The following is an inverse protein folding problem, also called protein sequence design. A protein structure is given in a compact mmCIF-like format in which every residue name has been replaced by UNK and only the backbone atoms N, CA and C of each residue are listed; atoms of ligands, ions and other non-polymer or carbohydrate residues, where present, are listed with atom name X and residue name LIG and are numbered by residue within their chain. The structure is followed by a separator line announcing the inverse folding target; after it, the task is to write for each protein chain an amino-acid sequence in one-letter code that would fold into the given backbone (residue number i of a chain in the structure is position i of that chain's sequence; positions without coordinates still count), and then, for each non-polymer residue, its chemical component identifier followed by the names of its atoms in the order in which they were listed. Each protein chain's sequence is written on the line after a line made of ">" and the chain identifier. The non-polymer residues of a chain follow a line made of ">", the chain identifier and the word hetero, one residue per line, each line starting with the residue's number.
data_IF_300042822562
#
_entry.id   IF_300042822562
#
_cell.length_a   1.000
_cell.length_b   1.000
_cell.length_c   1.000
_cell.angle_alpha   90.00
_cell.angle_beta   90.00
_cell.angle_gamma   90.00
#
_symmetry.space_group_name_H-M   'P 1'
#
loop_
_entity.id
_entity.type
_entity.pdbx_description
1 polymer ?
2 branched ?
3 non-polymer ?
4 non-polymer ?
5 water ?
#
# COMPACT_ATOMS: atom_id res chain seq x y z
N UNK A 2 8.29 10.37 5.92
CA UNK A 2 7.44 10.96 4.83
C UNK A 2 7.68 10.24 3.51
N UNK A 3 6.71 10.32 2.60
CA UNK A 3 6.87 9.89 1.21
C UNK A 3 7.61 10.92 0.35
N UNK A 4 8.83 10.57 -0.04
CA UNK A 4 9.64 11.40 -0.90
C UNK A 4 9.99 10.65 -2.19
N UNK A 5 9.05 9.90 -2.76
CA UNK A 5 9.30 9.21 -4.04
C UNK A 5 9.85 7.80 -3.88
N UNK A 6 10.57 7.32 -4.89
CA UNK A 6 11.10 5.96 -4.88
C UNK A 6 12.02 5.71 -3.67
N UNK A 7 11.98 4.48 -3.16
CA UNK A 7 12.74 4.06 -2.00
C UNK A 7 12.08 2.87 -1.32
N UNK A 8 12.69 2.42 -0.22
CA UNK A 8 12.18 1.29 0.56
C UNK A 8 11.51 1.88 1.80
N UNK A 9 10.30 1.40 2.11
CA UNK A 9 9.50 1.95 3.18
C UNK A 9 8.78 0.88 4.00
N UNK A 10 8.52 1.21 5.27
CA UNK A 10 7.34 0.66 5.92
C UNK A 10 6.15 1.52 5.55
N UNK A 11 5.03 0.88 5.27
CA UNK A 11 3.77 1.54 4.95
C UNK A 11 2.85 1.32 6.16
N UNK A 12 2.51 2.41 6.84
CA UNK A 12 1.99 2.35 8.21
C UNK A 12 0.55 2.94 8.28
N UNK A 13 -0.42 2.16 8.78
CA UNK A 13 -1.79 2.69 8.80
C UNK A 13 -1.96 3.87 9.76
N UNK A 14 -2.63 4.93 9.29
CA UNK A 14 -2.78 6.17 10.06
C UNK A 14 -3.39 5.95 11.46
N UNK A 15 -4.39 5.09 11.57
CA UNK A 15 -5.09 4.91 12.85
C UNK A 15 -4.32 4.04 13.84
N UNK A 16 -3.25 3.35 13.38
CA UNK A 16 -2.55 2.38 14.23
C UNK A 16 -1.06 2.37 13.85
N UNK A 17 -0.33 3.42 14.27
CA UNK A 17 1.07 3.59 13.83
C UNK A 17 2.10 2.65 14.45
N UNK A 18 1.68 1.76 15.37
CA UNK A 18 2.52 0.61 15.82
C UNK A 18 2.44 -0.62 14.88
N UNK A 19 1.65 -0.52 13.82
CA UNK A 19 1.46 -1.58 12.82
C UNK A 19 2.03 -1.16 11.46
N UNK A 20 2.26 -2.14 10.58
CA UNK A 20 2.58 -1.84 9.19
C UNK A 20 1.91 -2.81 8.21
N UNK A 21 2.06 -2.54 6.92
CA UNK A 21 1.54 -3.37 5.84
C UNK A 21 2.44 -4.61 5.67
N UNK A 22 1.84 -5.79 5.82
CA UNK A 22 2.53 -7.09 5.99
C UNK A 22 2.01 -8.15 5.00
N UNK A 23 2.90 -8.74 4.20
CA UNK A 23 2.59 -9.86 3.33
C UNK A 23 2.53 -11.08 4.22
N UNK A 24 1.32 -11.54 4.47
CA UNK A 24 1.01 -12.53 5.52
C UNK A 24 1.74 -13.84 5.31
N UNK A 25 2.45 -14.29 6.36
CA UNK A 25 3.26 -15.51 6.38
C UNK A 25 4.69 -15.30 5.89
N UNK A 26 4.93 -14.25 5.09
CA UNK A 26 6.31 -13.89 4.70
C UNK A 26 7.05 -14.98 3.97
N UNK A 27 6.31 -15.70 3.12
CA UNK A 27 6.85 -16.79 2.31
C UNK A 27 7.22 -16.34 0.91
N UNK A 28 7.96 -17.18 0.19
CA UNK A 28 8.39 -16.83 -1.18
C UNK A 28 7.39 -17.22 -2.25
N UNK A 29 6.45 -18.10 -1.94
CA UNK A 29 5.44 -18.46 -2.94
C UNK A 29 4.51 -17.26 -3.23
N UNK A 30 4.13 -17.09 -4.53
CA UNK A 30 3.28 -15.98 -4.92
C UNK A 30 1.87 -16.07 -4.34
N UNK A 31 1.22 -14.93 -4.22
CA UNK A 31 -0.19 -14.92 -3.91
C UNK A 31 -0.53 -14.64 -2.45
N UNK A 32 0.44 -14.19 -1.65
CA UNK A 32 0.18 -13.86 -0.23
C UNK A 32 -0.92 -12.80 -0.12
N UNK A 33 -1.81 -12.93 0.86
CA UNK A 33 -2.69 -11.79 1.18
C UNK A 33 -1.95 -10.81 2.08
N UNK A 34 -2.47 -9.58 2.15
CA UNK A 34 -1.81 -8.50 2.89
C UNK A 34 -2.72 -8.04 4.06
N UNK A 35 -2.10 -7.88 5.23
CA UNK A 35 -2.79 -7.44 6.43
C UNK A 35 -1.93 -6.42 7.18
N UNK A 36 -2.53 -5.73 8.14
CA UNK A 36 -1.75 -5.02 9.13
C UNK A 36 -1.14 -6.04 10.12
N UNK A 37 0.04 -5.69 10.66
CA UNK A 37 0.71 -6.53 11.66
C UNK A 37 1.63 -5.67 12.47
N UNK A 38 1.86 -6.10 13.70
CA UNK A 38 2.83 -5.46 14.59
C UNK A 38 4.16 -5.14 13.87
N UNK A 39 4.62 -3.89 13.99
CA UNK A 39 5.92 -3.49 13.37
C UNK A 39 7.12 -4.24 13.96
N UNK A 40 7.19 -4.31 15.28
CA UNK A 40 8.37 -4.82 15.98
C UNK A 40 9.51 -3.81 16.05
N UNK A 41 10.52 -4.11 16.84
CA UNK A 41 11.71 -3.23 16.93
C UNK A 41 12.47 -3.13 15.62
N UNK A 42 12.55 -4.25 14.90
CA UNK A 42 13.13 -4.26 13.58
C UNK A 42 12.13 -4.88 12.61
N UNK A 43 11.62 -4.08 11.68
CA UNK A 43 10.62 -4.60 10.75
C UNK A 43 11.19 -5.70 9.87
N UNK A 44 10.38 -6.68 9.54
CA UNK A 44 10.85 -7.81 8.77
C UNK A 44 10.70 -7.50 7.29
N UNK A 45 11.45 -8.20 6.44
CA UNK A 45 11.45 -7.92 5.00
C UNK A 45 10.10 -8.13 4.31
N UNK A 46 9.29 -9.04 4.82
CA UNK A 46 7.94 -9.21 4.28
C UNK A 46 7.03 -8.04 4.63
N UNK A 47 7.49 -7.13 5.50
CA UNK A 47 6.72 -5.92 5.84
C UNK A 47 7.47 -4.63 5.44
N UNK A 48 8.36 -4.75 4.45
CA UNK A 48 9.00 -3.61 3.79
C UNK A 48 8.69 -3.67 2.29
N UNK A 49 8.62 -2.50 1.67
CA UNK A 49 8.11 -2.35 0.32
C UNK A 49 8.95 -1.38 -0.47
N UNK A 50 9.36 -1.82 -1.65
CA UNK A 50 10.07 -0.94 -2.56
C UNK A 50 9.03 -0.25 -3.44
N UNK A 51 8.97 1.07 -3.32
CA UNK A 51 8.17 1.91 -4.19
C UNK A 51 9.03 2.21 -5.41
N UNK A 52 8.55 1.77 -6.57
CA UNK A 52 9.30 1.84 -7.82
C UNK A 52 8.49 2.59 -8.87
N UNK A 53 9.06 3.64 -9.46
CA UNK A 53 8.33 4.46 -10.43
C UNK A 53 8.25 3.73 -11.77
N UNK A 54 7.05 3.65 -12.36
CA UNK A 54 6.88 3.01 -13.69
C UNK A 54 6.31 3.91 -14.80
N UNK A 55 5.70 5.04 -14.43
CA UNK A 55 5.16 5.97 -15.42
C UNK A 55 4.94 7.33 -14.78
N UNK A 56 5.03 8.38 -15.58
CA UNK A 56 4.63 9.74 -15.12
C UNK A 56 5.59 10.43 -14.14
N UNK A 57 5.06 11.48 -13.50
CA UNK A 57 5.80 12.28 -12.51
C UNK A 57 4.80 13.06 -11.68
N UNK A 58 5.18 13.55 -10.50
CA UNK A 58 4.21 14.30 -9.66
C UNK A 58 3.20 13.43 -8.91
N UNK A 59 2.04 14.00 -8.54
CA UNK A 59 0.97 13.26 -7.79
C UNK A 59 0.33 12.16 -8.62
N UNK A 60 0.34 12.37 -9.94
CA UNK A 60 -0.12 11.41 -10.95
C UNK A 60 0.84 10.23 -11.24
N UNK A 61 2.06 10.25 -10.67
CA UNK A 61 3.09 9.22 -10.96
C UNK A 61 2.50 7.88 -10.65
N UNK A 62 2.85 6.88 -11.44
CA UNK A 62 2.39 5.53 -11.17
C UNK A 62 3.54 4.68 -10.62
N UNK A 63 3.26 3.94 -9.56
CA UNK A 63 4.27 3.13 -8.86
C UNK A 63 3.86 1.67 -8.77
N UNK A 64 4.86 0.78 -8.86
CA UNK A 64 4.75 -0.58 -8.29
C UNK A 64 5.12 -0.51 -6.78
N UNK A 65 4.45 -1.31 -5.96
CA UNK A 65 4.74 -1.41 -4.52
C UNK A 65 5.16 -2.85 -4.32
N UNK A 66 6.48 -3.05 -4.31
CA UNK A 66 7.12 -4.37 -4.43
C UNK A 66 7.55 -4.92 -3.06
N UNK A 67 7.11 -6.13 -2.71
CA UNK A 67 7.49 -6.71 -1.43
C UNK A 67 9.00 -6.95 -1.38
N UNK A 68 9.66 -6.45 -0.34
CA UNK A 68 11.12 -6.63 -0.25
C UNK A 68 11.54 -8.10 -0.18
N UNK A 69 10.75 -8.93 0.53
CA UNK A 69 11.14 -10.33 0.73
C UNK A 69 10.93 -11.17 -0.54
N UNK A 70 9.75 -11.05 -1.14
CA UNK A 70 9.33 -11.95 -2.23
C UNK A 70 9.54 -11.39 -3.65
N UNK A 71 9.60 -10.06 -3.75
CA UNK A 71 9.67 -9.37 -5.04
C UNK A 71 8.34 -9.30 -5.79
N UNK A 72 7.25 -9.78 -5.19
CA UNK A 72 5.92 -9.74 -5.85
C UNK A 72 5.23 -8.39 -5.57
N UNK A 73 4.30 -8.04 -6.45
CA UNK A 73 3.71 -6.70 -6.50
C UNK A 73 2.36 -6.64 -5.81
N UNK A 74 2.18 -5.60 -4.99
CA UNK A 74 0.91 -5.31 -4.34
C UNK A 74 -0.13 -5.11 -5.40
N UNK A 75 -1.19 -5.91 -5.33
CA UNK A 75 -2.19 -5.97 -6.38
C UNK A 75 -3.62 -6.00 -5.81
N UNK A 76 -4.50 -5.23 -6.44
CA UNK A 76 -5.94 -5.32 -6.16
C UNK A 76 -6.59 -6.28 -7.16
N UNK A 77 -7.40 -7.21 -6.66
CA UNK A 77 -8.09 -8.20 -7.54
C UNK A 77 -9.60 -8.01 -7.64
N UNK A 78 -10.23 -7.38 -6.66
CA UNK A 78 -11.68 -7.22 -6.71
C UNK A 78 -12.10 -6.13 -5.77
N UNK A 79 -13.21 -5.48 -6.10
CA UNK A 79 -13.68 -4.34 -5.33
C UNK A 79 -14.05 -4.84 -3.95
N UNK A 80 -13.69 -4.05 -2.95
CA UNK A 80 -14.01 -4.31 -1.56
C UNK A 80 -13.53 -5.72 -1.13
N UNK A 81 -12.33 -6.09 -1.59
CA UNK A 81 -11.73 -7.41 -1.36
C UNK A 81 -10.29 -7.27 -0.88
N UNK A 82 -9.82 -8.26 -0.11
CA UNK A 82 -8.44 -8.27 0.37
C UNK A 82 -7.43 -8.14 -0.79
N UNK A 83 -6.36 -7.38 -0.59
CA UNK A 83 -5.29 -7.25 -1.60
C UNK A 83 -4.24 -8.35 -1.37
N UNK A 84 -3.40 -8.57 -2.38
CA UNK A 84 -2.46 -9.68 -2.39
C UNK A 84 -1.20 -9.34 -3.18
N UNK A 85 -0.23 -10.25 -3.16
CA UNK A 85 1.00 -10.16 -3.97
C UNK A 85 1.13 -11.40 -4.88
N UNK A 86 0.27 -11.48 -5.90
CA UNK A 86 0.38 -12.55 -6.88
C UNK A 86 1.56 -12.31 -7.83
N UNK A 87 1.96 -13.33 -8.58
CA UNK A 87 2.78 -13.12 -9.78
C UNK A 87 1.92 -12.39 -10.82
N UNK A 88 2.42 -11.27 -11.32
CA UNK A 88 1.66 -10.46 -12.24
C UNK A 88 2.59 -9.55 -13.03
N UNK A 89 2.19 -9.24 -14.26
CA UNK A 89 2.97 -8.35 -15.12
C UNK A 89 3.07 -6.92 -14.54
N UNK A 90 4.26 -6.30 -14.64
CA UNK A 90 4.43 -4.90 -14.21
C UNK A 90 3.59 -3.88 -15.01
N UNK A 91 3.09 -4.27 -16.17
CA UNK A 91 2.22 -3.40 -16.96
C UNK A 91 0.72 -3.56 -16.59
N UNK A 92 0.37 -4.52 -15.74
CA UNK A 92 -1.03 -4.69 -15.34
C UNK A 92 -1.47 -3.53 -14.43
N UNK A 93 -2.51 -2.80 -14.84
CA UNK A 93 -2.86 -1.61 -14.04
C UNK A 93 -3.34 -1.93 -12.64
N UNK A 94 -3.84 -3.16 -12.42
CA UNK A 94 -4.25 -3.58 -11.07
C UNK A 94 -3.09 -3.66 -10.08
N UNK A 95 -1.86 -3.70 -10.60
CA UNK A 95 -0.65 -3.69 -9.78
C UNK A 95 0.02 -2.31 -9.71
N UNK A 96 -0.62 -1.28 -10.25
CA UNK A 96 -0.06 0.07 -10.26
C UNK A 96 -0.91 0.99 -9.39
N UNK A 97 -0.23 1.92 -8.71
CA UNK A 97 -0.81 2.74 -7.64
C UNK A 97 -0.30 4.19 -7.76
N UNK A 98 -1.18 5.16 -7.47
CA UNK A 98 -0.76 6.55 -7.29
C UNK A 98 -0.81 6.88 -5.79
N UNK A 99 0.14 7.68 -5.32
CA UNK A 99 0.28 8.00 -3.90
C UNK A 99 0.03 9.51 -3.78
N UNK A 100 -1.03 9.87 -3.06
CA UNK A 100 -1.52 11.23 -3.05
C UNK A 100 -1.59 11.79 -1.63
N UNK A 101 -1.08 13.02 -1.43
CA UNK A 101 -1.16 13.63 -0.10
C UNK A 101 -2.58 13.69 0.43
N UNK A 102 -2.75 13.33 1.71
CA UNK A 102 -4.03 13.49 2.43
C UNK A 102 -3.74 13.99 3.85
N UNK A 103 -2.97 15.07 3.95
CA UNK A 103 -2.54 15.61 5.23
C UNK A 103 -3.73 15.85 6.16
N UNK A 104 -3.59 15.37 7.38
CA UNK A 104 -4.65 15.39 8.37
C UNK A 104 -4.08 15.95 9.66
N UNK A 105 -4.54 17.14 10.05
CA UNK A 105 -4.04 17.83 11.24
C UNK A 105 -2.49 17.88 11.21
N UNK A 106 -1.95 18.20 10.04
CA UNK A 106 -0.49 18.26 9.86
C UNK A 106 0.26 16.91 9.96
N UNK A 107 -0.45 15.79 10.10
CA UNK A 107 0.18 14.48 9.96
C UNK A 107 0.32 14.22 8.47
N UNK A 108 1.55 13.92 8.03
CA UNK A 108 1.87 13.68 6.62
C UNK A 108 1.48 12.28 6.17
N UNK A 109 0.20 12.10 5.89
CA UNK A 109 -0.30 10.81 5.45
C UNK A 109 -0.81 10.91 4.02
N UNK A 110 -0.94 9.75 3.39
CA UNK A 110 -1.21 9.67 1.98
C UNK A 110 -2.26 8.61 1.73
N UNK A 111 -2.99 8.75 0.63
CA UNK A 111 -3.81 7.65 0.12
C UNK A 111 -3.05 6.87 -0.96
N UNK A 112 -3.38 5.58 -1.07
CA UNK A 112 -2.75 4.66 -2.02
C UNK A 112 -3.86 4.15 -2.93
N UNK A 113 -3.87 4.64 -4.16
CA UNK A 113 -5.00 4.57 -5.08
C UNK A 113 -4.70 3.69 -6.29
N UNK A 114 -5.49 2.65 -6.52
CA UNK A 114 -5.23 1.76 -7.63
C UNK A 114 -5.42 2.46 -8.98
N UNK A 115 -4.61 2.09 -9.97
CA UNK A 115 -4.74 2.64 -11.33
C UNK A 115 -6.07 2.24 -11.97
N UNK A 116 -6.63 1.10 -11.56
CA UNK A 116 -7.99 0.73 -11.98
C UNK A 116 -8.96 1.41 -10.99
N UNK A 117 -9.62 2.48 -11.43
CA UNK A 117 -10.26 3.37 -10.48
C UNK A 117 -11.39 2.71 -9.70
N UNK A 118 -12.10 1.75 -10.30
CA UNK A 118 -13.15 0.99 -9.59
C UNK A 118 -12.60 0.14 -8.41
N UNK A 119 -11.31 -0.20 -8.43
CA UNK A 119 -10.73 -1.01 -7.33
C UNK A 119 -10.41 -0.12 -6.13
N UNK A 120 -10.28 1.18 -6.35
CA UNK A 120 -10.29 2.14 -5.23
C UNK A 120 -8.98 2.26 -4.48
N UNK A 121 -9.09 2.41 -3.15
CA UNK A 121 -7.97 2.74 -2.24
C UNK A 121 -7.62 1.61 -1.29
N UNK A 122 -6.35 1.55 -0.92
CA UNK A 122 -5.84 0.65 0.12
C UNK A 122 -6.49 1.01 1.47
N UNK A 123 -7.11 0.02 2.11
CA UNK A 123 -8.09 0.26 3.19
C UNK A 123 -7.97 -0.77 4.31
N UNK A 124 -7.86 -0.31 5.57
CA UNK A 124 -7.89 -1.25 6.71
C UNK A 124 -9.33 -1.65 7.02
N UNK A 125 -9.64 -2.93 6.85
CA UNK A 125 -11.00 -3.40 7.05
C UNK A 125 -11.58 -2.96 8.40
N UNK A 126 -12.78 -2.41 8.32
CA UNK A 126 -13.59 -2.00 9.47
C UNK A 126 -12.86 -1.08 10.45
N UNK A 127 -11.95 -0.28 9.92
CA UNK A 127 -11.22 0.68 10.73
C UNK A 127 -10.48 0.04 11.92
N UNK A 128 -9.99 -1.19 11.77
CA UNK A 128 -9.29 -1.87 12.88
C UNK A 128 -8.02 -1.12 13.32
N UNK A 129 -7.81 -1.06 14.63
CA UNK A 129 -6.60 -0.48 15.18
C UNK A 129 -5.68 -1.55 15.81
N UNK A 130 -5.99 -2.83 15.56
CA UNK A 130 -5.21 -3.95 16.09
C UNK A 130 -4.54 -4.77 14.98
N UNK A 131 -3.40 -5.35 15.31
CA UNK A 131 -2.67 -6.25 14.43
C UNK A 131 -3.59 -7.32 13.83
N UNK A 132 -3.30 -7.68 12.58
CA UNK A 132 -3.97 -8.81 11.91
C UNK A 132 -5.22 -8.51 11.11
N UNK A 133 -5.48 -7.23 10.81
CA UNK A 133 -6.67 -6.80 10.06
C UNK A 133 -6.43 -6.95 8.56
N UNK A 134 -7.44 -7.42 7.82
CA UNK A 134 -7.38 -7.53 6.35
C UNK A 134 -7.19 -6.15 5.75
N UNK A 135 -6.29 -6.03 4.76
CA UNK A 135 -6.14 -4.76 4.01
C UNK A 135 -6.84 -4.97 2.66
N UNK A 136 -7.83 -4.13 2.40
CA UNK A 136 -8.70 -4.24 1.25
C UNK A 136 -8.37 -3.21 0.15
N UNK A 137 -8.85 -3.47 -1.06
CA UNK A 137 -9.03 -2.45 -2.09
C UNK A 137 -10.52 -2.13 -2.05
N UNK A 138 -10.87 -0.94 -1.57
CA UNK A 138 -12.26 -0.60 -1.32
C UNK A 138 -12.55 0.81 -1.86
N UNK A 139 -13.84 1.09 -2.07
CA UNK A 139 -14.27 2.35 -2.69
C UNK A 139 -13.55 3.52 -2.02
N UNK A 140 -13.01 4.41 -2.86
CA UNK A 140 -12.18 5.52 -2.40
C UNK A 140 -12.99 6.66 -1.78
N UNK A 141 -12.74 6.92 -0.50
CA UNK A 141 -13.39 7.99 0.25
C UNK A 141 -12.44 8.88 1.06
N UNK A 142 -11.15 8.53 1.07
CA UNK A 142 -10.14 9.14 1.94
C UNK A 142 -10.64 9.20 3.39
N UNK A 143 -11.24 8.09 3.83
CA UNK A 143 -11.57 7.87 5.24
C UNK A 143 -10.27 7.66 6.00
N UNK A 144 -10.30 7.78 7.33
CA UNK A 144 -9.07 7.65 8.13
C UNK A 144 -8.41 6.28 7.98
N UNK A 145 -9.21 5.24 7.71
CA UNK A 145 -8.63 3.91 7.50
C UNK A 145 -8.07 3.70 6.09
N UNK A 146 -8.09 4.77 5.28
CA UNK A 146 -7.54 4.76 3.92
C UNK A 146 -6.32 5.66 3.83
N UNK A 147 -5.79 6.08 4.99
CA UNK A 147 -4.62 6.93 5.07
C UNK A 147 -3.40 6.20 5.65
N UNK A 148 -2.22 6.55 5.14
CA UNK A 148 -0.97 5.82 5.41
C UNK A 148 0.25 6.74 5.52
N UNK A 149 1.15 6.41 6.44
CA UNK A 149 2.47 7.00 6.49
C UNK A 149 3.42 6.12 5.67
N UNK A 150 4.45 6.77 5.11
CA UNK A 150 5.55 6.10 4.43
C UNK A 150 6.80 6.41 5.25
N UNK A 151 7.29 5.43 6.00
CA UNK A 151 8.47 5.61 6.83
C UNK A 151 9.66 5.05 6.11
N UNK A 152 10.57 5.94 5.69
CA UNK A 152 11.74 5.58 4.86
C UNK A 152 12.70 4.66 5.58
N UNK A 153 13.16 3.63 4.88
CA UNK A 153 13.97 2.59 5.49
C UNK A 153 15.17 2.28 4.61
X LIG B 1 6.40 -19.46 10.70
X LIG B 1 6.57 -18.00 10.28
X LIG B 1 5.23 -17.32 10.02
X LIG B 1 4.40 -18.17 9.10
X LIG B 1 4.29 -19.58 9.68
X LIG B 1 3.44 -20.47 8.80
X LIG B 1 8.42 -16.63 11.08
X LIG B 1 9.04 -15.91 12.24
X LIG B 1 7.27 -17.25 11.29
X LIG B 1 7.67 -20.08 10.82
X LIG B 1 5.49 -16.04 9.44
X LIG B 1 5.06 -18.25 7.83
X LIG B 1 5.61 -20.13 9.73
X LIG B 1 2.09 -20.01 8.78
X LIG B 1 8.94 -16.67 9.99
X LIG B 2 4.83 -14.95 10.09
X LIG B 2 5.47 -13.64 9.65
X LIG B 2 4.66 -12.43 10.15
X LIG B 2 3.17 -12.61 9.82
X LIG B 2 2.70 -13.96 10.36
X LIG B 2 1.21 -14.18 10.14
X LIG B 2 6.84 -13.57 10.11
X LIG B 2 5.20 -11.24 9.58
X LIG B 2 2.95 -12.50 8.41
X LIG B 2 3.44 -15.00 9.69
X LIG B 2 0.76 -15.36 10.83
X LIG C 1 6.60 -13.34 13.91
X LIG C 1 5.55 -12.50 14.49
X LIG C 1 6.13 -14.66 13.53
X LIG C 1 7.68 -13.47 14.85
X LIG C 1 7.14 -12.72 12.69
X LIG D 1 -10.56 -3.20 16.31
X LIG D 1 -11.47 -2.07 16.29
X LIG D 1 -10.60 -4.07 15.14
X LIG D 1 -10.88 -4.11 17.42
X LIG D 1 -9.24 -2.60 16.47
X LIG E 1 10.91 -7.64 16.75
X LIG E 1 10.26 -6.98 17.89
X LIG E 1 9.91 -8.28 15.89
X LIG E 1 11.78 -8.67 17.29
X LIG E 1 11.71 -6.69 15.99
X LIG F 1 -5.44 21.48 11.06
X LIG F 1 -6.61 20.69 10.67
X LIG F 1 -4.46 21.52 9.98
X LIG F 1 -4.78 20.86 12.20
X LIG F 1 -5.84 22.83 11.46
X LIG G 1 6.49 -18.25 -10.63
X LIG G 1 5.57 -19.23 -10.14
X LIG G 1 6.23 -20.11 -9.08
X LIG G 1 7.04 -19.32 -8.21
X LIG G 1 7.61 -20.09 -7.16
X LIG G 1 8.53 -19.23 -6.30
X LIG G 1 7.96 -17.94 -6.05
X LIG H 1 -9.25 5.17 16.04
X LIG H 1 -7.80 4.99 15.98
X LIG H 1 -6.93 6.14 16.50
X LIG H 1 -6.50 7.01 15.43
X LIG H 1 -5.72 8.12 15.86
X LIG H 1 -4.86 8.66 14.72
X LIG H 1 -4.14 9.81 15.22
X LIG H 1 -2.71 9.66 15.19
X LIG H 1 -1.92 10.25 16.37
X LIG H 1 -0.75 9.42 16.66
#
# INVERSE_FOLDING_TARGET
>A
MGFKGVGTYEIVPYQAPSLNLNAWEGKLEPGAVVRTYTRGDKPSDNAKWQVALVAGSGDSAEYLIINVHSGYFLTATKENHIVSTPQISPTDPSARWTIKPATTHQYEVFTINNKVSELGQLTVKDYSTHSGADVLSASAKTADNQKWYFDAK
>B hetero
1 NGA C1 C2 C3 C4 C5 C6 C7 C8 N2 O1 O3 O4 O5 O6 O7
2 GAL C1 C2 C3 C4 C5 C6 O2 O3 O4 O5 O6
>C hetero
1 SO4 S O1 O2 O3 O4
>D hetero
1 SO4 S O1 O2 O3 O4
>E hetero
1 SO4 S O1 O2 O3 O4
>F hetero
1 SO4 S O1 O2 O3 O4
>G hetero
1 PG4 O1 C1 C2 O2 C3 C4 O3
>H hetero
1 PG4 O1 C1 C2 O2 C3 C4 O3 C5 C6 O4
#
